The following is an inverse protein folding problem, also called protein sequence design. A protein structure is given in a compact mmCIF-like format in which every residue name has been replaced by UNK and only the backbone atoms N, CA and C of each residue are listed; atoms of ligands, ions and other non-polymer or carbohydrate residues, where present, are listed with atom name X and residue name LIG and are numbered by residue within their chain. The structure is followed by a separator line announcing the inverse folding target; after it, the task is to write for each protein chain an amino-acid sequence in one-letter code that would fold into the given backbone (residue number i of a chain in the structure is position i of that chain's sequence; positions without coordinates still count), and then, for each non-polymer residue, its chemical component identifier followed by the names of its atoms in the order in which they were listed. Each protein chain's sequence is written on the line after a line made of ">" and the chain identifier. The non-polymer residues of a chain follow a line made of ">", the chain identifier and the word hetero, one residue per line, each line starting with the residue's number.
data_IF_251238451131
#
_entry.id   IF_251238451131
#
_cell.length_a   1.000
_cell.length_b   1.000
_cell.length_c   1.000
_cell.angle_alpha   90.00
_cell.angle_beta   90.00
_cell.angle_gamma   90.00
#
_symmetry.space_group_name_H-M   'P 1'
#
loop_
_entity.id
_entity.type
_entity.pdbx_description
1 polymer ?
#
# COMPACT_ATOMS: atom_id res chain seq x y z
N UNK A 1 18.01 -0.06 -9.29
CA UNK A 1 17.40 -0.86 -8.95
C UNK A 1 17.06 0.25 -7.25
N UNK A 2 16.15 0.94 -7.60
CA UNK A 2 15.44 1.15 -6.32
C UNK A 2 14.53 0.84 -5.42
N UNK A 3 14.58 0.71 -3.78
CA UNK A 3 13.44 0.06 -3.07
C UNK A 3 13.37 0.56 -2.08
N UNK A 4 11.90 0.69 -1.74
CA UNK A 4 11.52 1.93 -0.60
C UNK A 4 10.80 0.97 0.38
N UNK A 5 10.99 1.85 1.93
CA UNK A 5 9.19 1.50 2.73
C UNK A 5 10.10 1.61 4.13
N UNK A 6 9.83 2.07 4.95
CA UNK A 6 10.40 2.14 6.18
C UNK A 6 9.12 1.05 7.06
N UNK A 7 9.13 1.42 8.60
CA UNK A 7 8.80 0.86 9.70
C UNK A 7 8.28 2.18 10.60
N UNK A 8 7.01 2.20 11.08
CA UNK A 8 6.59 3.08 11.86
C UNK A 8 6.66 2.16 13.33
N UNK A 9 6.76 0.76 13.25
CA UNK A 9 6.93 0.25 14.96
C UNK A 9 8.68 0.42 15.20
N UNK A 10 8.77 0.79 16.51
CA UNK A 10 10.28 0.48 16.90
C UNK A 10 10.66 -0.96 16.65
N UNK A 11 11.83 -1.28 16.77
CA UNK A 11 12.68 -2.84 16.93
C UNK A 11 12.06 -3.56 15.52
N UNK A 12 11.48 -3.16 14.78
CA UNK A 12 10.94 -3.96 13.30
C UNK A 12 11.38 -3.19 12.42
N UNK A 13 12.05 -3.72 11.62
CA UNK A 13 12.88 -3.24 10.65
C UNK A 13 12.44 -2.80 9.38
N UNK A 14 12.80 -1.95 8.70
CA UNK A 14 11.97 -1.37 7.24
C UNK A 14 11.68 -2.76 6.20
N UNK A 15 10.77 -2.71 5.76
CA UNK A 15 10.63 -3.26 4.59
C UNK A 15 12.06 -3.32 3.28
N UNK A 16 12.26 -2.46 3.07
CA UNK A 16 12.83 -2.12 1.86
C UNK A 16 14.13 -2.86 1.94
N UNK A 17 14.65 -3.26 3.23
CA UNK A 17 16.04 -3.82 3.65
C UNK A 17 15.80 -5.09 3.19
N UNK A 18 14.66 -5.67 3.33
CA UNK A 18 13.94 -7.12 3.00
C UNK A 18 14.00 -7.03 1.69
N UNK A 19 13.51 -6.08 1.13
CA UNK A 19 13.57 -6.29 -0.32
C UNK A 19 15.06 -5.91 -0.76
N UNK A 20 15.85 -5.41 -0.67
CA UNK A 20 17.26 -5.32 -0.76
C UNK A 20 17.57 -6.69 -0.59
N UNK A 21 17.53 -7.35 0.08
CA UNK A 21 18.19 -8.68 0.42
C UNK A 21 16.92 -9.43 -0.54
N UNK A 22 16.12 -9.76 -0.61
CA UNK A 22 15.72 -10.24 -1.30
C UNK A 22 15.93 -10.44 -3.36
N UNK A 23 16.58 -8.63 -3.49
CA UNK A 23 16.84 -8.74 -5.24
C UNK A 23 18.69 -9.13 -4.75
N UNK A 24 19.23 -8.84 -3.32
CA UNK A 24 20.78 -10.05 -3.79
C UNK A 24 20.44 -10.89 -4.23
N UNK A 25 19.30 -11.84 -3.63
CA UNK A 25 19.17 -13.41 -3.41
C UNK A 25 19.02 -13.86 -4.69
N UNK A 26 18.15 -12.85 -5.44
CA UNK A 26 17.62 -13.10 -6.70
C UNK A 26 18.89 -12.63 -7.97
N UNK A 27 20.16 -12.51 -7.66
CA UNK A 27 21.38 -12.12 -8.77
C UNK A 27 21.86 -10.29 -8.77
N UNK A 28 20.95 -9.54 -8.12
CA UNK A 28 21.47 -8.27 -7.88
C UNK A 28 22.34 -7.50 -7.33
N UNK A 29 23.84 -6.89 -7.96
CA UNK A 29 24.42 -7.09 -7.15
C UNK A 29 24.19 -5.63 -5.90
N UNK A 30 24.44 -5.96 -4.96
CA UNK A 30 24.17 -4.65 -3.89
C UNK A 30 24.33 -3.07 -4.26
N UNK A 31 25.75 -2.52 -4.66
CA UNK A 31 26.11 -1.59 -5.32
C UNK A 31 25.22 -1.11 -6.92
N UNK A 32 24.34 -1.88 -7.44
CA UNK A 32 23.09 -1.42 -8.20
C UNK A 32 21.47 -1.09 -7.39
N UNK A 33 21.51 -1.55 -5.91
CA UNK A 33 20.36 -1.19 -4.98
C UNK A 33 20.37 0.07 -4.39
N UNK A 34 19.65 0.82 -4.38
CA UNK A 34 19.49 1.77 -3.72
C UNK A 34 18.22 1.30 -2.80
N UNK A 35 18.60 1.77 -1.20
CA UNK A 35 17.42 1.15 -0.48
C UNK A 35 17.20 2.44 0.32
N UNK A 36 15.89 3.22 0.17
CA UNK A 36 15.37 3.95 1.11
C UNK A 36 14.49 3.59 2.06
N UNK A 37 14.79 3.37 3.42
CA UNK A 37 14.15 2.93 4.39
C UNK A 37 13.40 3.53 5.62
N UNK A 38 13.66 5.20 5.19
CA UNK A 38 12.72 5.98 5.83
C UNK A 38 11.25 5.93 5.87
N UNK A 39 10.92 6.38 4.41
CA UNK A 39 9.66 6.62 4.14
C UNK A 39 8.83 5.17 4.35
N UNK A 40 7.44 6.13 5.04
CA UNK A 40 6.45 4.82 6.06
C UNK A 40 5.04 5.25 5.37
N UNK A 41 4.90 5.85 4.08
CA UNK A 41 4.08 5.93 3.46
C UNK A 41 4.28 6.18 2.30
N UNK A 42 3.11 6.08 1.02
CA UNK A 42 3.87 6.18 -0.37
C UNK A 42 3.62 7.81 -0.91
N UNK A 43 3.01 8.54 0.02
CA UNK A 43 3.59 9.98 -0.27
C UNK A 43 5.43 10.40 0.08
N UNK A 44 5.72 9.68 1.20
CA UNK A 44 7.07 10.03 1.23
C UNK A 44 7.50 9.17 0.52
N UNK A 45 7.41 7.53 0.54
CA UNK A 45 7.96 7.19 -1.07
C UNK A 45 8.01 7.82 -2.40
N UNK A 46 7.46 8.64 -2.80
CA UNK A 46 7.48 9.53 -4.35
C UNK A 46 8.31 10.35 -4.04
N UNK A 47 8.69 11.04 -2.76
CA UNK A 47 9.25 12.40 -2.34
C UNK A 47 10.98 11.51 -2.55
N UNK A 48 11.11 10.96 -2.19
CA UNK A 48 12.38 10.30 -1.22
C UNK A 48 12.94 9.22 -2.43
N UNK A 49 12.20 8.91 -3.70
CA UNK A 49 12.17 8.39 -4.78
C UNK A 49 13.00 9.50 -5.72
N UNK A 50 12.20 10.71 -5.79
CA UNK A 50 12.30 12.01 -6.60
C UNK A 50 13.89 12.21 -6.45
N UNK A 51 14.34 12.80 -5.16
CA UNK A 51 15.51 12.92 -4.34
C UNK A 51 16.28 11.94 -4.68
N UNK A 52 16.38 10.83 -5.19
CA UNK A 52 17.04 9.91 -5.88
C UNK A 52 17.61 9.53 -6.94
N UNK A 53 16.20 9.78 -7.70
CA UNK A 53 16.56 9.96 -9.02
C UNK A 53 16.97 11.07 -10.00
N UNK A 54 17.62 11.13 -11.27
CA UNK A 54 18.01 12.18 -12.04
C UNK A 54 16.66 12.73 -12.56
N UNK A 55 16.98 14.36 -12.91
CA UNK A 55 15.87 14.83 -13.60
C UNK A 55 14.97 14.36 -14.67
N UNK A 56 14.45 14.33 -14.92
CA UNK A 56 13.45 13.71 -16.21
C UNK A 56 14.07 11.65 -16.19
N UNK A 57 14.28 11.63 -15.61
CA UNK A 57 14.53 9.77 -15.63
C UNK A 57 12.89 9.15 -15.54
N UNK A 58 13.10 8.23 -16.30
CA UNK A 58 12.03 7.31 -16.23
C UNK A 58 12.24 6.25 -16.17
N UNK A 59 11.01 5.64 -14.77
CA UNK A 59 11.28 4.36 -14.46
C UNK A 59 10.26 3.55 -14.48
N UNK A 60 10.14 2.05 -14.03
CA UNK A 60 9.34 1.01 -13.95
C UNK A 60 9.17 1.23 -11.90
N UNK A 61 7.63 1.63 -12.39
CA UNK A 61 6.70 1.93 -10.72
C UNK A 61 6.30 0.28 -10.04
N UNK A 62 7.11 -0.53 -9.63
CA UNK A 62 6.86 -2.07 -9.29
C UNK A 62 5.94 -1.69 -8.00
N UNK A 63 4.19 -2.49 -7.79
CA UNK A 63 4.10 -2.58 -6.63
C UNK A 63 2.35 -3.32 -6.99
N UNK A 64 2.06 -3.92 -6.17
CA UNK A 64 0.55 -4.72 -5.99
C UNK A 64 -0.43 -4.02 -6.93
N UNK A 65 -1.20 -4.62 -7.79
CA UNK A 65 -2.26 -4.33 -8.56
C UNK A 65 -3.32 -3.36 -8.51
N UNK A 66 -3.47 -3.52 -7.05
CA UNK A 66 -5.00 -3.21 -6.21
C UNK A 66 -4.15 -1.71 -5.43
N UNK A 67 -2.89 -1.47 -5.38
CA UNK A 67 -2.18 -0.11 -5.21
C UNK A 67 -1.74 0.97 -6.21
N UNK A 68 -1.48 0.00 -7.20
CA UNK A 68 -0.82 0.69 -8.48
C UNK A 68 -1.70 2.41 -8.93
N UNK A 69 -2.95 1.75 -8.80
CA UNK A 69 -3.63 3.57 -9.22
C UNK A 69 -2.92 4.35 -8.36
N UNK A 70 -3.27 4.19 -6.56
CA UNK A 70 -3.15 5.41 -5.79
C UNK A 70 -1.74 5.67 -5.77
N UNK A 71 -0.30 4.44 -6.23
CA UNK A 71 0.86 4.81 -6.30
C UNK A 71 1.14 5.85 -6.94
N UNK A 72 1.00 5.72 -8.50
CA UNK A 72 1.26 6.61 -10.02
C UNK A 72 0.79 7.42 -9.07
N UNK A 73 -0.28 8.02 -8.86
CA UNK A 73 -0.44 9.40 -8.34
C UNK A 73 -0.27 10.18 -7.58
N UNK A 74 0.88 9.50 -6.37
CA UNK A 74 1.58 10.17 -5.68
C UNK A 74 2.86 10.67 -6.12
N UNK A 75 3.15 9.91 -7.36
CA UNK A 75 4.61 9.78 -7.59
C UNK A 75 4.02 10.89 -9.31
N UNK A 76 3.35 10.89 -9.58
CA UNK A 76 2.65 12.25 -10.60
C UNK A 76 2.49 13.40 -9.57
N UNK A 77 2.26 13.43 -8.81
CA UNK A 77 1.90 14.78 -7.89
C UNK A 77 3.29 15.46 -6.99
N UNK A 78 4.51 14.18 -7.10
CA UNK A 78 6.34 14.36 -6.75
C UNK A 78 6.53 14.87 -8.02
N UNK A 79 5.90 15.11 -8.96
CA UNK A 79 6.64 15.79 -10.43
C UNK A 79 7.55 14.27 -11.07
N UNK A 80 7.01 13.22 -10.86
CA UNK A 80 7.80 12.09 -11.34
C UNK A 80 6.85 11.92 -12.39
N UNK A 81 7.12 11.13 -13.83
CA UNK A 81 6.91 10.00 -14.99
C UNK A 81 7.09 8.48 -14.55
N UNK A 82 6.01 7.92 -13.44
CA UNK A 82 6.34 6.40 -13.76
C UNK A 82 6.09 5.53 -14.96
N UNK A 83 6.11 4.40 -15.06
CA UNK A 83 5.67 3.65 -16.20
C UNK A 83 5.20 2.70 -15.33
N UNK A 84 3.71 2.13 -14.93
CA UNK A 84 3.61 0.86 -14.07
C UNK A 84 3.60 -0.10 -14.73
N UNK A 85 3.81 -0.90 -13.59
CA UNK A 85 4.63 -2.49 -13.67
C UNK A 85 3.50 -3.24 -12.41
N UNK A 86 2.37 -3.15 -12.83
CA UNK A 86 1.78 -3.57 -11.59
C UNK A 86 2.07 -5.15 -11.53
N UNK A 87 1.74 -5.69 -10.25
CA UNK A 87 1.95 -6.80 -9.49
C UNK A 87 0.96 -7.89 -8.91
N UNK A 88 0.98 -8.89 -8.75
CA UNK A 88 0.28 -9.76 -7.82
C UNK A 88 -1.43 -9.67 -8.01
N UNK A 89 -2.12 -9.79 -8.86
CA UNK A 89 -3.19 -9.79 -9.71
C UNK A 89 -4.45 -10.61 -8.31
N UNK A 90 -5.22 -9.97 -8.24
CA UNK A 90 -5.79 -10.56 -7.19
C UNK A 90 -7.29 -11.17 -7.93
N UNK A 91 -7.91 -10.58 -8.64
CA UNK A 91 -8.91 -11.21 -9.46
C UNK A 91 -8.50 -10.76 -11.26
N UNK A 92 -8.69 -11.60 -11.89
CA UNK A 92 -8.60 -11.68 -13.77
C UNK A 92 -9.02 -10.16 -13.89
N UNK A 93 -8.46 -9.79 -14.94
CA UNK A 93 -8.36 -7.92 -15.28
C UNK A 93 -9.98 -7.85 -15.84
N UNK A 94 -10.53 -7.51 -15.04
CA UNK A 94 -12.12 -6.72 -15.41
C UNK A 94 -11.20 -5.24 -15.39
N UNK A 95 -11.34 -4.91 -17.01
CA UNK A 95 -11.15 -3.40 -17.13
C UNK A 95 -11.65 -2.08 -16.01
N UNK A 96 -11.23 -1.78 -15.10
CA UNK A 96 -12.09 -1.24 -13.94
C UNK A 96 -12.02 0.51 -14.20
N UNK A 97 -12.91 0.33 -15.54
CA UNK A 97 -13.05 2.36 -16.39
C UNK A 97 -13.96 3.01 -15.27
N UNK A 98 -14.51 2.97 -14.13
CA UNK A 98 -15.45 3.64 -13.81
C UNK A 98 -15.17 4.04 -12.34
N UNK A 99 -15.65 5.28 -12.10
CA UNK A 99 -15.44 6.09 -10.95
C UNK A 99 -16.21 5.03 -9.84
N UNK A 100 -17.47 4.48 -10.49
CA UNK A 100 -17.73 3.54 -9.07
C UNK A 100 -17.10 2.60 -8.26
N UNK A 101 -16.19 2.46 -8.29
CA UNK A 101 -15.30 1.55 -7.35
C UNK A 101 -14.87 2.44 -6.08
N UNK A 102 -14.73 3.42 -6.29
CA UNK A 102 -14.73 4.25 -5.32
C UNK A 102 -15.78 4.42 -4.41
N UNK A 103 -17.07 4.84 -4.61
CA UNK A 103 -18.07 4.60 -3.60
C UNK A 103 -17.97 3.62 -2.52
N UNK A 104 -18.34 3.94 -1.55
CA UNK A 104 -18.58 3.15 -0.63
C UNK A 104 -19.38 2.24 -0.92
N UNK A 105 -19.59 0.75 -1.14
CA UNK A 105 -20.49 -0.34 -1.51
C UNK A 105 -21.29 -0.73 -0.65
N UNK A 106 -22.70 -0.73 -0.56
CA UNK A 106 -23.86 -1.54 0.74
C UNK A 106 -23.69 -2.66 1.05
N UNK A 107 -22.56 -3.51 0.12
CA UNK A 107 -22.27 -4.72 0.74
C UNK A 107 -21.08 -4.42 1.66
N UNK A 108 -20.37 -3.56 1.94
CA UNK A 108 -19.13 -3.84 2.61
C UNK A 108 -19.74 -2.40 4.00
N UNK A 109 -20.97 -1.93 3.96
CA UNK A 109 -21.78 -1.06 5.29
C UNK A 109 -22.27 -1.96 5.59
N UNK A 110 -23.32 -3.10 4.82
CA UNK A 110 -23.89 -4.27 5.52
C UNK A 110 -23.42 -5.69 6.51
N UNK A 111 -21.76 -5.24 6.41
CA UNK A 111 -20.86 -6.12 7.15
C UNK A 111 -20.73 -5.18 8.58
N UNK A 112 -20.26 -4.10 8.68
CA UNK A 112 -20.34 -3.32 9.51
C UNK A 112 -21.72 -2.71 10.22
N UNK A 113 -22.82 -2.99 10.01
CA UNK A 113 -24.37 -2.69 10.53
C UNK A 113 -24.52 -4.04 11.01
N UNK A 114 -23.83 -5.25 10.47
CA UNK A 114 -24.03 -6.95 11.21
C UNK A 114 -23.22 -6.65 12.78
N UNK A 115 -21.92 -6.13 12.52
CA UNK A 115 -20.98 -6.46 13.38
C UNK A 115 -21.44 -5.31 14.89
N UNK A 116 -21.73 -4.15 14.59
CA UNK A 116 -22.23 -3.22 15.73
C UNK A 116 -23.86 -3.73 15.76
N UNK A 117 -24.70 -4.46 14.95
CA UNK A 117 -26.08 -4.89 15.64
C UNK A 117 -25.85 -6.31 16.82
N UNK A 118 -24.62 -7.40 16.20
CA UNK A 118 -24.12 -7.76 17.41
C UNK A 118 -23.82 -7.73 18.46
N UNK A 119 -22.79 -6.71 18.44
CA UNK A 119 -22.16 -5.58 19.62
C UNK A 119 -23.30 -5.22 20.66
N UNK A 120 -24.29 -4.77 19.79
CA UNK A 120 -25.46 -4.08 20.71
C UNK A 120 -26.33 -5.07 21.04
N UNK A 121 -26.59 -5.86 20.43
CA UNK A 121 -27.19 -6.68 21.12
C UNK A 121 -26.64 -8.17 22.34
N UNK A 122 -25.13 -8.27 22.23
CA UNK A 122 -24.49 -8.80 23.44
C UNK A 122 -24.44 -7.63 24.62
N UNK A 123 -24.72 -6.46 24.52
CA UNK A 123 -24.59 -5.39 25.17
C UNK A 123 -25.80 -5.07 25.77
N UNK A 124 -27.05 -4.99 25.36
CA UNK A 124 -28.40 -5.07 26.03
C UNK A 124 -28.83 -6.86 26.86
N UNK A 125 -28.32 -7.54 25.96
CA UNK A 125 -27.92 -9.17 27.32
C UNK A 125 -27.29 -8.79 28.42
N UNK A 126 -25.95 -8.29 27.84
CA UNK A 126 -25.38 -7.91 29.78
C UNK A 126 -26.03 -6.95 30.12
N UNK A 127 -26.68 -6.08 29.74
CA UNK A 127 -27.68 -5.05 30.57
C UNK A 127 -29.03 -5.72 31.74
N UNK A 128 -29.71 -6.48 30.85
CA UNK A 128 -30.53 -7.38 31.00
C UNK A 128 -30.22 -8.23 32.40
N UNK A 129 -29.30 -8.91 32.50
CA UNK A 129 -28.57 -9.58 33.17
C UNK A 129 -27.88 -8.97 34.35
N UNK A 130 -27.82 -7.70 34.68
CA UNK A 130 -27.13 -6.97 35.34
C UNK A 130 -28.18 -6.61 36.33
N UNK A 131 -29.28 -6.61 36.30
CA UNK A 131 -30.50 -6.12 37.16
C UNK A 131 -31.42 -7.49 38.24
N UNK A 132 -30.77 -8.32 37.88
CA UNK A 132 -31.05 -9.43 38.90
C UNK A 132 -29.51 -10.25 40.36
#
# INVERSE_FOLDING_TARGET
>A
MVVSGGSRRTGVKPVAQGYAQAAQALGVPAERIVVLDTPTDTAQEAYAVRDALADGERFFLVTSASRMRHAVRHFERAGLQPIPAPTGFKTGSARVRTLAYWLPSAGNLRKTERVVHETLGLWALDWDHRGR
#
